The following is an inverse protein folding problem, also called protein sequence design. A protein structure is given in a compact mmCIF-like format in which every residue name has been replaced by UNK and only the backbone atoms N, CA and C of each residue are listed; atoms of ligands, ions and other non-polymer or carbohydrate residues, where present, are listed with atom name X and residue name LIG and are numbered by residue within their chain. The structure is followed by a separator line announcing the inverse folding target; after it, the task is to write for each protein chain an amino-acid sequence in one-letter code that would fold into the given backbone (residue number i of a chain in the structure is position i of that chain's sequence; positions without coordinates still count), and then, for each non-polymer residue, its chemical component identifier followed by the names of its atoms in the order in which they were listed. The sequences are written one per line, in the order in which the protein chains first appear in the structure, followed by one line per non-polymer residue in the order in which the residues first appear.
data_IF_447646403879
#
_entry.id   IF_447646403879
#
_cell.length_a   1.000
_cell.length_b   1.000
_cell.length_c   1.000
_cell.angle_alpha   90.00
_cell.angle_beta   90.00
_cell.angle_gamma   90.00
#
_symmetry.space_group_name_H-M   'P 1'
#
loop_
_entity.id
_entity.type
_entity.pdbx_description
1 polymer ?
#
# COMPACT_ATOMS: atom_id res chain seq x y z
N UNK A 1 -4.35 -3.61 -9.95
CA UNK A 1 -4.65 -3.24 -9.06
C UNK A 1 -3.60 -1.96 -8.21
N UNK A 2 -2.20 -1.93 -8.62
CA UNK A 2 -1.61 -0.60 -8.32
C UNK A 2 -2.12 0.49 -8.33
N UNK A 3 -2.81 0.66 -9.42
CA UNK A 3 -4.09 2.13 -9.72
C UNK A 3 -4.74 2.47 -9.19
N UNK A 4 -5.89 1.28 -8.68
CA UNK A 4 -6.91 1.08 -7.36
C UNK A 4 -6.60 1.42 -6.45
N UNK A 5 -5.26 1.00 -5.93
CA UNK A 5 -5.05 1.76 -4.84
C UNK A 5 -4.21 2.88 -4.78
N UNK A 6 -3.57 3.10 -5.42
CA UNK A 6 -3.38 4.50 -5.76
C UNK A 6 -4.15 5.94 -5.65
N UNK A 7 -5.60 5.53 -6.67
CA UNK A 7 -6.55 6.16 -6.70
C UNK A 7 -7.41 6.25 -5.51
N UNK A 8 -7.55 5.00 -4.52
CA UNK A 8 -8.13 5.21 -3.22
C UNK A 8 -7.36 6.19 -2.20
N UNK A 9 -6.29 6.28 -2.16
CA UNK A 9 -5.14 6.60 -1.40
C UNK A 9 -5.56 8.28 -1.58
N UNK A 10 -5.63 8.68 -3.01
CA UNK A 10 -5.31 10.08 -3.18
C UNK A 10 -6.72 10.37 -2.60
N UNK A 11 -7.84 9.69 -3.21
CA UNK A 11 -9.57 10.06 -2.66
C UNK A 11 -9.51 10.05 -1.03
N UNK A 12 -8.73 9.31 -0.68
CA UNK A 12 -9.04 9.52 0.83
C UNK A 12 -7.97 10.39 1.26
N UNK A 13 -7.62 11.24 1.25
CA UNK A 13 -6.11 12.21 1.24
C UNK A 13 -7.47 13.54 1.11
N UNK A 14 -8.29 13.33 -0.24
CA UNK A 14 -8.50 14.72 -0.72
C UNK A 14 -9.83 14.67 0.68
N UNK A 15 -10.21 13.48 0.99
CA UNK A 15 -11.54 13.38 1.82
C UNK A 15 -10.99 14.24 3.00
N UNK A 16 -10.30 14.23 3.55
CA UNK A 16 -9.48 14.09 4.92
C UNK A 16 -9.00 15.81 4.89
N UNK A 17 -8.64 16.30 3.31
CA UNK A 17 -8.54 17.57 3.10
C UNK A 17 -9.65 18.64 3.00
N UNK A 18 -11.20 17.58 3.03
CA UNK A 18 -12.30 18.47 2.55
C UNK A 18 -13.03 18.54 4.09
N UNK A 19 -12.80 17.66 5.24
CA UNK A 19 -12.90 17.46 6.42
C UNK A 19 -12.15 18.80 7.27
N UNK A 20 -11.05 19.39 6.92
CA UNK A 20 -10.33 19.97 7.35
C UNK A 20 -9.43 19.61 8.90
N UNK A 21 -9.49 18.46 8.98
CA UNK A 21 -8.69 18.26 10.02
C UNK A 21 -8.62 16.60 10.29
N UNK A 22 -7.25 16.21 10.39
CA UNK A 22 -6.77 14.74 10.42
C UNK A 22 -8.30 14.03 11.08
N UNK A 23 -7.66 12.94 10.85
CA UNK A 23 -8.82 11.51 11.90
C UNK A 23 -8.25 11.44 13.01
N UNK A 24 -8.83 11.20 13.77
CA UNK A 24 -8.56 10.72 14.99
C UNK A 24 -8.07 9.14 15.06
N UNK A 25 -6.96 8.92 16.43
CA UNK A 25 -6.07 7.62 15.78
C UNK A 25 -7.26 6.51 16.54
N UNK A 26 -7.07 5.17 15.80
CA UNK A 26 -7.72 4.19 16.38
C UNK A 26 -7.50 3.74 17.82
N UNK A 27 -7.98 3.53 18.66
CA UNK A 27 -7.86 3.37 19.83
C UNK A 27 -7.51 1.69 20.04
N UNK A 28 -6.29 1.36 20.76
CA UNK A 28 -5.92 0.20 20.77
C UNK A 28 -4.35 0.59 19.64
N UNK A 29 -4.23 1.22 18.99
CA UNK A 29 -3.37 1.39 17.62
C UNK A 29 -2.63 2.84 17.81
N UNK A 30 -2.97 3.59 18.28
CA UNK A 30 -2.97 5.23 18.75
C UNK A 30 -0.92 5.51 18.41
N UNK A 31 -0.07 4.48 18.47
CA UNK A 31 1.38 4.32 17.57
C UNK A 31 1.31 4.78 15.90
N UNK A 32 0.46 4.54 15.39
CA UNK A 32 0.11 4.67 14.15
C UNK A 32 -0.51 5.56 13.74
N UNK A 33 -0.36 6.11 12.43
CA UNK A 33 -1.05 7.59 12.11
C UNK A 33 -2.57 7.00 11.28
N UNK A 34 -3.67 8.06 11.23
CA UNK A 34 -4.68 7.25 9.93
C UNK A 34 -4.15 6.78 8.86
N UNK A 35 -3.05 7.62 8.19
CA UNK A 35 -2.32 7.02 6.82
C UNK A 35 -1.95 5.68 6.71
N UNK A 36 -1.32 5.40 8.06
CA UNK A 36 -0.58 4.26 8.38
C UNK A 36 -1.33 3.12 8.56
N UNK A 37 -2.46 3.56 9.32
CA UNK A 37 -3.79 2.70 8.81
C UNK A 37 -4.35 2.19 7.86
N UNK A 38 -4.22 3.08 7.03
CA UNK A 38 -4.97 2.95 5.59
C UNK A 38 -4.02 1.61 4.72
N UNK A 39 -2.66 1.78 4.93
CA UNK A 39 -1.47 1.22 4.45
C UNK A 39 -1.96 -0.29 4.82
N UNK A 40 -2.38 -0.33 6.31
CA UNK A 40 -2.59 -1.86 7.15
C UNK A 40 -3.31 -2.83 7.14
N UNK A 41 -4.59 -1.89 7.11
CA UNK A 41 -5.46 -2.90 6.36
C UNK A 41 -5.64 -3.07 4.83
N UNK A 42 -5.01 -2.77 3.82
CA UNK A 42 -4.75 -3.13 2.24
C UNK A 42 -4.39 -4.30 2.72
N UNK A 43 -3.52 -4.57 3.37
CA UNK A 43 -2.42 -5.52 3.43
C UNK A 43 -3.09 -6.85 3.91
N UNK A 44 -4.01 -6.60 5.22
CA UNK A 44 -4.94 -7.37 6.20
C UNK A 44 -5.06 -9.04 5.42
N UNK A 45 -5.53 -7.97 3.39
CA UNK A 45 -6.63 -8.97 3.08
C UNK A 45 -5.94 -9.85 2.22
N UNK A 46 -4.15 -9.87 2.25
CA UNK A 46 -3.45 -10.36 1.41
C UNK A 46 -2.56 -11.48 2.09
N UNK A 47 -2.75 -11.96 3.07
CA UNK A 47 -2.30 -12.33 4.01
C UNK A 47 -2.71 -14.41 3.36
N UNK A 48 -1.94 -14.90 2.51
CA UNK A 48 -2.60 -16.47 2.74
C UNK A 48 -1.37 -17.32 3.08
N UNK A 49 -1.63 -18.51 3.80
CA UNK A 49 -0.99 -19.97 4.46
C UNK A 49 0.23 -20.12 3.42
N UNK A 50 1.27 -19.96 3.84
CA UNK A 50 2.31 -20.83 2.72
C UNK A 50 2.10 -21.94 2.29
N UNK A 51 1.10 -23.07 2.54
CA UNK A 51 1.28 -24.29 2.09
C UNK A 51 0.26 -24.50 0.79
N UNK A 52 -0.44 -23.26 0.54
CA UNK A 52 -1.18 -23.19 -0.57
C UNK A 52 -0.11 -22.32 -2.08
N UNK A 53 0.74 -21.82 -1.66
CA UNK A 53 1.35 -20.78 -2.55
C UNK A 53 1.90 -21.54 -3.98
N UNK A 54 2.46 -22.84 -3.73
CA UNK A 54 2.72 -23.60 -4.82
C UNK A 54 1.99 -24.07 -5.90
N UNK A 55 0.69 -24.05 -5.46
CA UNK A 55 -0.34 -24.59 -6.08
C UNK A 55 -0.94 -23.64 -6.77
N UNK A 56 -1.12 -22.52 -6.09
CA UNK A 56 -1.35 -21.14 -6.36
C UNK A 56 -0.38 -20.27 -7.98
N UNK A 57 0.45 -20.32 -7.97
CA UNK A 57 1.83 -20.03 -8.61
C UNK A 57 1.51 -20.73 -10.55
N UNK A 58 1.05 -22.27 -9.80
CA UNK A 58 0.67 -22.63 -10.95
C UNK A 58 -0.08 -22.92 -11.62
N UNK A 59 -1.60 -22.24 -10.94
CA UNK A 59 -2.63 -22.38 -11.75
C UNK A 59 -4.11 -20.99 -11.61
N UNK A 60 -2.94 -19.92 -10.62
CA UNK A 60 -3.76 -18.98 -10.65
C UNK A 60 -3.06 -17.94 -11.26
N UNK A 61 -3.80 -17.17 -12.22
CA UNK A 61 -3.37 -15.91 -13.10
C UNK A 61 -2.78 -15.05 -12.42
N UNK A 62 -3.30 -14.60 -11.32
CA UNK A 62 -3.20 -13.66 -10.18
C UNK A 62 -1.43 -13.72 -9.42
N UNK A 63 -0.83 -13.13 -8.98
CA UNK A 63 0.34 -13.20 -8.68
C UNK A 63 0.02 -13.39 -6.65
N UNK A 64 0.95 -14.18 -6.34
CA UNK A 64 0.69 -14.61 -4.72
C UNK A 64 0.64 -13.22 -3.71
N UNK A 65 -0.30 -13.42 -2.95
CA UNK A 65 -0.67 -12.07 -2.03
C UNK A 65 0.54 -11.74 -2.06
N UNK A 66 1.54 -11.87 -1.05
CA UNK A 66 2.44 -10.86 -0.46
C UNK A 66 3.59 -10.63 -1.63
N UNK A 67 3.33 -10.97 -2.70
CA UNK A 67 3.81 -10.33 -3.79
C UNK A 67 3.60 -9.06 -4.03
N UNK A 68 1.85 -9.55 -4.67
CA UNK A 68 0.86 -8.01 -4.48
C UNK A 68 0.80 -7.01 -3.65
N UNK A 69 1.06 -7.15 -2.48
CA UNK A 69 1.14 -6.24 -1.25
C UNK A 69 2.41 -5.33 -1.54
N UNK A 70 3.45 -6.11 -1.52
CA UNK A 70 4.84 -5.61 -1.69
C UNK A 70 5.56 -5.11 -2.76
N UNK A 71 4.80 -5.52 -3.88
CA UNK A 71 4.96 -4.73 -5.11
C UNK A 71 4.25 -3.65 -5.54
N UNK A 72 2.81 -3.89 -5.28
CA UNK A 72 1.93 -2.43 -4.73
C UNK A 72 2.25 -1.30 -4.01
N UNK A 73 3.17 -1.31 -2.95
CA UNK A 73 3.47 -0.50 -1.72
C UNK A 73 4.87 0.07 -2.42
N UNK A 74 5.97 -0.85 -3.21
CA UNK A 74 7.10 -0.24 -3.70
C UNK A 74 6.80 0.88 -4.46
N UNK A 75 5.64 0.70 -5.61
CA UNK A 75 5.50 1.79 -6.85
C UNK A 75 5.18 2.61 -6.05
N UNK A 76 4.29 2.81 -5.17
CA UNK A 76 3.22 4.11 -4.63
C UNK A 76 4.18 4.70 -3.20
N UNK A 77 4.80 5.85 -4.07
CA UNK A 77 5.81 6.85 -2.97
C UNK A 77 5.43 6.83 -1.55
N UNK A 78 3.74 7.54 -1.42
CA UNK A 78 3.32 7.78 -0.59
C UNK A 78 3.32 6.83 0.23
N UNK A 79 3.02 5.96 0.14
CA UNK A 79 3.35 4.49 1.23
C UNK A 79 4.56 4.76 1.97
N UNK A 80 6.18 5.27 0.94
CA UNK A 80 7.04 4.73 1.83
C UNK A 80 7.58 6.26 2.40
N UNK A 81 6.68 7.31 2.30
CA UNK A 81 6.64 8.48 2.85
C UNK A 81 6.35 8.86 4.51
N UNK A 82 5.16 8.09 4.47
CA UNK A 82 3.88 7.89 5.52
C UNK A 82 4.56 6.70 6.68
N UNK A 83 5.40 5.97 6.36
CA UNK A 83 6.29 4.99 7.09
C UNK A 83 7.02 5.64 7.18
N UNK A 84 7.59 7.21 7.00
CA UNK A 84 9.12 7.43 6.47
C UNK A 84 10.61 6.53 6.56
N UNK A 85 10.02 5.89 5.79
CA UNK A 85 11.07 5.34 5.53
C UNK A 85 12.34 6.00 4.32
N UNK A 86 13.66 5.47 4.27
CA UNK A 86 14.98 6.03 3.81
C UNK A 86 14.60 6.03 2.06
N UNK A 87 14.90 7.01 1.42
CA UNK A 87 14.77 6.25 -0.54
C UNK A 87 16.13 5.53 -0.36
N UNK A 88 15.92 4.56 -1.54
CA UNK A 88 16.34 3.32 -1.81
C UNK A 88 16.16 2.13 -1.22
N UNK A 89 15.58 2.28 0.22
CA UNK A 89 15.27 1.07 0.66
C UNK A 89 14.58 -0.08 0.31
N UNK A 90 14.10 -1.11 0.36
CA UNK A 90 13.52 -2.29 -0.22
C UNK A 90 12.01 -1.38 -0.86
N UNK A 91 11.65 -0.90 0.35
CA UNK A 91 10.28 -0.62 0.08
C UNK A 91 9.93 1.04 -0.21
N UNK A 92 11.07 1.66 -0.58
CA UNK A 92 10.94 3.27 -1.26
C UNK A 92 12.61 3.10 -1.69
N UNK A 93 12.27 2.57 -2.89
CA UNK A 93 13.38 2.69 -4.01
C UNK A 93 13.15 3.90 -4.78
N UNK A 94 14.61 4.14 -5.42
CA UNK A 94 14.65 5.11 -6.10
C UNK A 94 13.52 5.58 -7.79
N UNK A 95 13.67 6.81 -7.53
CA UNK A 95 12.30 6.80 -9.02
C UNK A 95 12.14 6.39 -10.12
N UNK A 96 13.57 6.09 -10.86
CA UNK A 96 13.63 5.29 -11.52
C UNK A 96 13.40 3.88 -11.99
N UNK A 97 13.16 3.25 -10.56
CA UNK A 97 13.45 1.93 -10.09
C UNK A 97 12.14 1.38 -10.08
N UNK A 98 11.29 2.30 -10.24
CA UNK A 98 9.38 2.25 -9.60
C UNK A 98 8.68 2.08 -10.80
N UNK A 99 7.95 1.24 -11.27
CA UNK A 99 6.65 1.29 -12.01
C UNK A 99 5.57 2.00 -11.93
N UNK A 100 5.83 3.13 -12.97
CA UNK A 100 4.77 4.32 -12.28
C UNK A 100 3.35 3.40 -13.70
N UNK A 101 2.04 3.21 -13.14
CA UNK A 101 1.08 2.64 -13.92
C UNK A 101 -0.41 3.54 -13.71
N UNK A 102 -0.60 4.04 -14.19
CA UNK A 102 -2.08 5.28 -14.22
C UNK A 102 -1.75 6.14 -13.70
N UNK A 103 -0.51 6.73 -14.48
CA UNK A 103 -1.14 8.59 -13.79
C UNK A 103 -2.03 9.26 -14.20
N UNK A 104 -3.14 8.83 -13.98
CA UNK A 104 -4.41 9.90 -14.00
C UNK A 104 -4.10 11.27 -14.02
N UNK A 105 -3.98 11.79 -15.14
CA UNK A 105 -3.79 13.25 -14.83
C UNK A 105 -5.31 13.82 -14.97
#
# INVERSE_FOLDING_TARGET
MFSGQQAAYNAYRQYVGELGHEELRLPGLEQFSPNQIFWITYDSQSSKRRCEIRFQLLTNPHAPGSCRTNQVMQDIPSFGMDFGCKQGSPMYPLPDQRCKVWVGV
#
